data_IF_216774872327
#
_entry.id   IF_216774872327
#
_cell.length_a   1.000
_cell.length_b   1.000
_cell.length_c   1.000
_cell.angle_alpha   90.00
_cell.angle_beta   90.00
_cell.angle_gamma   90.00
#
_symmetry.space_group_name_H-M   'P 1'
#
loop_
_entity.id
_entity.type
_entity.pdbx_description
1 polymer ?
#
# COMPACT_ATOMS: atom_id res chain seq x y z
N UNK A 1 29.57 15.65 22.54
CA UNK A 1 28.30 14.95 21.36
C UNK A 1 29.30 15.53 19.93
N UNK A 2 29.93 15.23 19.17
CA UNK A 2 30.93 15.83 17.61
C UNK A 2 29.58 15.00 17.00
N UNK A 3 29.28 16.68 16.12
CA UNK A 3 28.19 16.80 15.24
C UNK A 3 29.75 16.16 14.14
N UNK A 4 29.54 14.58 13.50
CA UNK A 4 30.15 14.48 12.26
C UNK A 4 29.03 14.92 11.06
N UNK A 5 29.22 16.01 10.80
CA UNK A 5 28.54 16.89 9.42
C UNK A 5 29.20 15.89 8.41
N UNK A 6 28.33 14.96 7.72
CA UNK A 6 28.36 14.20 6.68
C UNK A 6 28.49 15.75 5.84
N UNK A 7 29.49 15.58 5.07
CA UNK A 7 29.81 16.25 3.51
C UNK A 7 28.71 15.74 2.94
N UNK A 8 27.66 16.47 2.55
CA UNK A 8 26.69 16.42 1.71
C UNK A 8 27.02 17.18 0.56
N UNK A 9 28.07 15.76 -0.08
CA UNK A 9 27.89 16.43 -1.91
C UNK A 9 26.78 16.78 -2.06
N UNK A 10 26.75 17.76 -2.32
CA UNK A 10 25.36 18.72 -3.00
C UNK A 10 24.97 17.99 -4.27
N UNK A 11 24.44 16.87 -4.34
CA UNK A 11 23.90 16.29 -5.54
C UNK A 11 22.58 16.96 -5.88
N UNK A 12 22.38 18.04 -5.47
CA UNK A 12 21.04 19.04 -5.86
C UNK A 12 21.71 18.76 -7.47
N UNK A 13 20.65 18.79 -8.53
CA UNK A 13 20.38 18.53 -10.22
C UNK A 13 20.95 20.45 -10.53
N UNK A 14 22.63 20.52 -10.61
CA UNK A 14 22.84 22.10 -11.59
C UNK A 14 21.43 22.24 -12.27
N UNK A 15 21.02 22.86 -11.78
CA UNK A 15 20.19 23.04 -13.19
C UNK A 15 19.76 22.63 -14.42
N UNK A 16 19.01 21.30 -14.79
CA UNK A 16 19.56 20.61 -15.72
C UNK A 16 19.18 20.97 -17.18
N UNK A 17 20.88 21.30 -17.17
CA UNK A 17 21.41 21.64 -18.61
C UNK A 17 21.24 20.79 -19.39
N UNK A 18 20.10 20.30 -20.79
CA UNK A 18 20.68 19.34 -21.77
C UNK A 18 21.73 19.30 -22.13
N UNK A 19 22.18 20.63 -22.38
CA UNK A 19 23.74 20.15 -22.76
C UNK A 19 25.06 20.04 -22.38
N UNK A 20 24.77 19.66 -21.17
CA UNK A 20 26.24 19.67 -20.20
C UNK A 20 26.39 17.93 -19.33
N UNK A 21 25.37 17.36 -19.35
CA UNK A 21 25.06 16.07 -19.33
C UNK A 21 25.35 15.17 -20.52
N UNK A 22 26.82 14.64 -21.22
CA UNK A 22 27.03 13.83 -22.07
C UNK A 22 27.25 12.74 -21.11
N UNK A 23 26.33 12.36 -19.90
CA UNK A 23 26.46 11.26 -19.38
C UNK A 23 26.46 9.94 -20.64
N UNK A 24 26.83 8.96 -20.38
CA UNK A 24 26.61 7.68 -21.17
C UNK A 24 25.21 6.90 -21.24
N UNK A 25 24.38 7.59 -20.32
CA UNK A 25 23.01 7.39 -20.57
C UNK A 25 22.32 7.71 -21.65
N UNK A 26 22.56 9.41 -22.18
CA UNK A 26 22.15 9.54 -23.41
C UNK A 26 22.77 8.77 -24.75
N UNK A 27 23.64 8.07 -24.37
CA UNK A 27 24.19 7.29 -25.65
C UNK A 27 22.94 5.93 -25.98
N UNK A 28 22.27 6.27 -25.11
CA UNK A 28 20.79 4.66 -25.06
C UNK A 28 20.04 5.12 -25.65
N UNK A 29 19.68 6.02 -24.58
CA UNK A 29 18.27 7.37 -24.81
C UNK A 29 18.55 8.37 -25.38
N UNK A 30 18.41 8.83 -26.45
CA UNK A 30 18.40 10.11 -27.25
C UNK A 30 17.40 10.90 -27.33
N UNK A 31 16.05 10.13 -26.86
CA UNK A 31 14.66 10.68 -27.31
C UNK A 31 14.44 11.54 -25.56
N UNK A 32 15.14 10.64 -23.91
CA UNK A 32 14.47 10.58 -23.47
C UNK A 32 13.50 9.40 -22.85
N UNK A 33 13.61 8.70 -23.80
CA UNK A 33 12.72 7.08 -23.70
C UNK A 33 13.48 6.35 -23.08
N UNK A 34 13.22 5.39 -22.04
CA UNK A 34 14.25 4.52 -21.56
C UNK A 34 13.86 3.12 -22.00
N UNK A 35 14.86 2.55 -23.31
CA UNK A 35 14.68 1.05 -23.63
C UNK A 35 14.89 -0.15 -22.61
N UNK A 36 14.49 -0.40 -21.82
CA UNK A 36 15.05 -1.31 -20.46
C UNK A 36 15.56 -2.50 -21.46
N UNK A 37 16.25 -2.91 -21.28
CA UNK A 37 16.66 -4.31 -21.67
C UNK A 37 16.34 -5.47 -20.86
N UNK A 38 15.76 -6.68 -21.00
CA UNK A 38 15.77 -7.67 -20.13
C UNK A 38 16.89 -8.50 -20.07
N UNK A 39 17.29 -8.39 -18.44
CA UNK A 39 18.03 -9.05 -17.60
C UNK A 39 17.90 -10.62 -17.19
N UNK A 40 18.87 -11.60 -17.49
CA UNK A 40 17.85 -12.97 -16.70
C UNK A 40 19.38 -13.26 -15.21
N UNK A 41 18.46 -13.39 -14.42
CA UNK A 41 19.10 -13.38 -13.21
C UNK A 41 18.94 -14.01 -11.88
N UNK A 42 19.06 -13.94 -10.70
CA UNK A 42 18.53 -13.99 -9.41
C UNK A 42 16.99 -13.36 -8.81
N UNK A 43 18.17 -11.86 -9.18
CA UNK A 43 17.29 -10.91 -8.83
C UNK A 43 16.07 -10.68 -9.72
N UNK A 44 16.07 -10.98 -11.08
CA UNK A 44 14.77 -10.83 -12.13
C UNK A 44 14.00 -12.12 -11.81
N UNK A 45 14.24 -13.00 -11.41
CA UNK A 45 13.58 -13.86 -11.23
C UNK A 45 13.31 -13.58 -9.85
N UNK A 46 13.02 -13.28 -8.53
CA UNK A 46 13.06 -12.71 -7.70
C UNK A 46 11.54 -11.45 -7.92
N UNK A 47 11.93 -10.58 -8.60
CA UNK A 47 11.08 -9.59 -8.89
C UNK A 47 9.94 -10.12 -9.66
N UNK A 48 10.18 -10.89 -10.30
CA UNK A 48 8.92 -11.56 -10.94
C UNK A 48 8.33 -12.07 -10.50
N UNK A 49 8.79 -13.21 -9.75
CA UNK A 49 7.86 -14.10 -9.11
C UNK A 49 7.18 -13.55 -7.74
N UNK A 50 7.64 -12.41 -7.11
CA UNK A 50 7.43 -11.87 -5.90
C UNK A 50 6.16 -10.50 -6.60
N UNK A 51 6.32 -10.32 -7.97
CA UNK A 51 5.28 -9.10 -8.45
C UNK A 51 4.42 -10.00 -8.94
N UNK A 52 4.53 -11.09 -9.43
CA UNK A 52 3.14 -12.15 -10.02
C UNK A 52 2.49 -12.64 -8.88
N UNK A 53 3.39 -13.12 -7.35
CA UNK A 53 2.38 -13.39 -6.68
C UNK A 53 1.54 -11.75 -5.37
N UNK A 54 2.39 -11.16 -6.22
CA UNK A 54 1.66 -9.61 -5.12
C UNK A 54 0.61 -9.62 -5.92
N UNK A 55 0.50 -9.57 -7.46
CA UNK A 55 -0.45 -9.07 -7.83
C UNK A 55 -1.97 -10.04 -7.96
N UNK A 56 -1.18 -11.49 -8.04
CA UNK A 56 -2.61 -12.75 -7.77
C UNK A 56 -2.96 -12.10 -6.76
N UNK A 57 -2.39 -12.11 -5.25
CA UNK A 57 -2.90 -11.82 -4.30
C UNK A 57 -4.27 -10.46 -4.24
N UNK A 58 -2.99 -9.84 -4.78
CA UNK A 58 -4.39 -8.36 -4.96
C UNK A 58 -5.75 -8.84 -5.83
N UNK A 59 -5.35 -9.42 -6.48
CA UNK A 59 -6.74 -9.58 -7.63
C UNK A 59 -7.23 -10.63 -7.47
N UNK A 60 -6.91 -11.61 -6.50
CA UNK A 60 -7.75 -12.45 -5.87
C UNK A 60 -8.89 -12.64 -4.92
N UNK A 61 -8.78 -11.94 -3.83
CA UNK A 61 -8.95 -11.59 -2.41
C UNK A 61 -10.51 -11.13 -2.53
N UNK A 62 -10.57 -10.24 -3.15
CA UNK A 62 -12.24 -9.80 -3.55
C UNK A 62 -13.38 -10.96 -4.20
N UNK A 63 -12.65 -12.16 -4.75
CA UNK A 63 -12.94 -13.14 -5.49
C UNK A 63 -13.22 -14.49 -4.31
N UNK A 64 -12.73 -13.97 -2.95
CA UNK A 64 -13.15 -15.41 -2.32
C UNK A 64 -14.34 -15.11 -1.27
N UNK A 65 -14.99 -15.93 -1.05
CA UNK A 65 -16.59 -16.10 -0.62
C UNK A 65 -15.93 -15.80 0.58
N UNK A 66 -16.71 -15.48 1.35
CA UNK A 66 -16.67 -15.52 3.44
C UNK A 66 -17.73 -15.87 3.93
N UNK A 67 -18.82 -16.58 4.21
CA UNK A 67 -20.06 -16.79 3.94
C UNK A 67 -21.12 -16.11 2.84
N UNK A 68 -21.59 -15.44 3.09
CA UNK A 68 -22.97 -14.87 2.67
C UNK A 68 -22.21 -13.57 2.44
N UNK A 69 -20.87 -13.07 2.42
CA UNK A 69 -19.64 -12.15 1.38
C UNK A 69 -18.49 -12.33 0.99
N UNK A 70 -17.93 -11.53 0.46
CA UNK A 70 -16.30 -11.72 0.57
C UNK A 70 -15.87 -11.61 1.09
N UNK A 71 -15.04 -11.83 1.58
CA UNK A 71 -13.31 -12.19 2.48
C UNK A 71 -12.82 -10.19 2.49
N UNK A 72 -13.32 -9.82 1.67
CA UNK A 72 -12.21 -8.51 2.44
C UNK A 72 -14.02 -7.51 1.62
N UNK A 73 -14.43 -6.95 1.88
CA UNK A 73 -15.75 -6.05 1.27
C UNK A 73 -15.51 -4.19 2.35
N UNK A 74 -15.10 -3.34 1.96
CA UNK A 74 -14.92 -2.00 2.56
C UNK A 74 -16.51 -1.24 1.96
N UNK A 75 -17.52 -1.92 2.49
CA UNK A 75 -18.73 -1.35 2.14
C UNK A 75 -18.91 0.60 2.65
N UNK A 76 -18.36 1.36 2.03
CA UNK A 76 -18.66 2.62 2.10
C UNK A 76 -20.17 3.28 2.73
N UNK A 77 -20.78 2.42 1.61
CA UNK A 77 -22.38 3.28 1.47
C UNK A 77 -23.50 2.80 3.50
N UNK A 78 -22.55 1.48 3.55
CA UNK A 78 -23.19 1.11 4.80
C UNK A 78 -22.29 1.53 6.50
N UNK A 79 -20.99 1.80 6.01
CA UNK A 79 -20.08 2.28 6.61
C UNK A 79 -19.62 0.69 7.34
N UNK A 80 -19.65 0.24 6.69
CA UNK A 80 -18.70 -1.48 7.07
C UNK A 80 -17.30 -2.05 6.61
N UNK A 81 -16.51 -2.12 7.22
CA UNK A 81 -15.85 -2.39 6.83
C UNK A 81 -15.43 -4.03 6.97
N UNK A 82 -15.67 -5.01 6.43
CA UNK A 82 -15.70 -6.46 6.44
C UNK A 82 -14.13 -7.32 5.96
N UNK A 83 -13.41 -7.44 7.09
CA UNK A 83 -12.21 -8.44 7.05
C UNK A 83 -12.14 -10.04 7.28
N UNK A 84 -12.50 -11.25 6.83
CA UNK A 84 -12.97 -12.32 6.92
C UNK A 84 -14.09 -11.76 7.86
N UNK A 85 -13.99 -13.03 9.22
CA UNK A 85 -15.09 -13.01 10.29
C UNK A 85 -15.55 -11.73 11.12
N UNK A 86 -14.69 -10.71 11.16
CA UNK A 86 -14.42 -9.76 11.85
C UNK A 86 -15.39 -8.15 10.62
N UNK A 87 -16.45 -7.70 11.43
CA UNK A 87 -17.34 -6.76 10.70
C UNK A 87 -16.41 -5.30 11.71
N UNK A 88 -15.83 -4.20 11.47
CA UNK A 88 -15.34 -3.01 11.71
C UNK A 88 -15.88 -1.92 11.22
N UNK A 89 -16.29 -0.93 12.37
CA UNK A 89 -17.51 0.35 12.20
C UNK A 89 -16.37 1.40 12.17
N UNK A 90 -17.00 2.90 11.81
CA UNK A 90 -16.49 4.18 11.77
C UNK A 90 -15.53 3.86 13.12
N UNK A 91 -16.54 3.36 14.41
CA UNK A 91 -15.85 3.80 15.67
C UNK A 91 -14.45 2.86 16.34
N UNK A 92 -14.38 1.43 15.40
CA UNK A 92 -13.02 0.79 15.67
C UNK A 92 -11.94 1.54 14.38
N UNK A 93 -12.08 2.83 13.65
CA UNK A 93 -11.28 3.37 13.11
C UNK A 93 -9.74 3.62 13.17
N UNK A 94 -9.60 4.03 14.43
CA UNK A 94 -8.78 3.62 15.46
C UNK A 94 -7.56 2.37 14.68
N UNK A 95 -8.82 1.48 15.05
CA UNK A 95 -7.72 -0.07 14.51
C UNK A 95 -7.03 0.58 12.98
N UNK A 96 -7.21 0.92 11.72
CA UNK A 96 -7.17 1.42 10.82
C UNK A 96 -6.35 2.57 10.72
N UNK A 97 -6.00 3.28 12.04
CA UNK A 97 -5.43 4.50 12.18
C UNK A 97 -3.67 3.52 12.32
N UNK A 98 -4.30 3.04 13.17
CA UNK A 98 -2.66 2.23 13.85
C UNK A 98 -2.09 0.96 13.08
N UNK A 99 -3.24 0.38 12.19
CA UNK A 99 -2.54 -0.37 10.87
C UNK A 99 -1.32 0.75 10.05
N UNK A 100 -2.11 1.86 9.87
CA UNK A 100 -1.07 2.90 8.49
C UNK A 100 -0.04 3.31 9.69
N UNK A 101 -0.15 3.54 10.75
CA UNK A 101 1.33 3.67 11.45
C UNK A 101 2.22 2.34 11.70
N UNK A 102 2.16 1.48 11.94
CA UNK A 102 2.64 0.05 11.39
C UNK A 102 3.12 -0.21 10.39
N UNK A 103 2.23 0.26 8.91
CA UNK A 103 2.87 0.23 7.60
C UNK A 103 4.42 1.35 7.19
N UNK A 104 3.75 2.56 7.76
CA UNK A 104 4.86 3.38 7.72
C UNK A 104 6.14 3.34 8.09
N UNK A 105 6.00 2.83 9.64
CA UNK A 105 7.03 2.70 10.36
C UNK A 105 8.01 1.22 10.20
N UNK A 106 7.26 0.01 9.16
CA UNK A 106 7.77 -0.92 8.30
C UNK A 106 8.60 -0.14 7.60
N UNK A 107 8.17 0.54 6.82
CA UNK A 107 8.24 1.31 5.70
C UNK A 107 9.59 1.89 6.35
N UNK A 108 10.01 2.54 6.99
CA UNK A 108 11.14 3.14 7.86
C UNK A 108 12.07 2.03 8.14
N UNK A 109 11.88 1.20 8.85
CA UNK A 109 12.46 -0.16 9.28
C UNK A 109 13.19 -0.52 8.21
N UNK A 110 12.42 -1.10 7.13
CA UNK A 110 12.91 -1.67 6.08
C UNK A 110 13.82 -0.75 4.78
N UNK A 111 13.33 0.24 4.72
CA UNK A 111 14.64 1.77 4.39
C UNK A 111 15.68 1.97 4.88
N UNK A 112 15.64 1.79 6.15
CA UNK A 112 17.03 2.33 6.86
C UNK A 112 18.06 0.90 7.11
N UNK A 113 17.35 -0.48 6.68
CA UNK A 113 17.94 -1.61 6.69
C UNK A 113 19.07 -1.82 5.10
N UNK A 114 17.96 -1.97 4.52
CA UNK A 114 17.70 -1.71 3.07
C UNK A 114 17.40 -1.46 1.61
N UNK A 115 17.52 -0.10 2.52
CA UNK A 115 17.19 0.84 1.20
C UNK A 115 16.12 0.73 0.34
N UNK A 116 15.84 1.02 -0.71
CA UNK A 116 14.70 1.31 -1.80
C UNK A 116 14.47 -0.35 -1.80
N UNK A 117 14.48 -1.41 -1.42
CA UNK A 117 14.15 -2.42 -1.52
C UNK A 117 12.79 -2.63 -1.96
N UNK A 118 11.71 -1.88 -1.24
CA UNK A 118 10.43 -1.71 -1.32
C UNK A 118 10.55 -1.31 -3.22
N UNK A 119 10.75 -0.20 -3.38
CA UNK A 119 10.69 0.50 -4.03
C UNK A 119 11.15 -0.49 -5.64
N UNK A 120 12.06 -1.17 -5.47
CA UNK A 120 12.88 -2.43 -6.35
C UNK A 120 11.47 -3.56 -6.40
N UNK A 121 10.93 -3.82 -5.23
CA UNK A 121 10.20 -5.46 -5.76
C UNK A 121 8.62 -5.43 -5.18
N UNK A 122 8.42 -4.60 -4.70
CA UNK A 122 7.03 -4.48 -3.33
C UNK A 122 6.18 -3.51 -4.00
N UNK A 123 6.51 -2.42 -4.66
CA UNK A 123 6.04 -1.40 -5.08
C UNK A 123 4.96 -1.39 -6.09
N UNK A 124 3.90 -1.52 -5.88
CA UNK A 124 2.95 -1.56 -7.06
C UNK A 124 2.92 -1.20 -9.02
N UNK A 125 3.73 0.45 -8.27
CA UNK A 125 4.37 0.96 -9.35
C UNK A 125 5.42 0.00 -10.17
N UNK A 126 6.30 0.02 -9.37
CA UNK A 126 7.27 -0.95 -10.24
C UNK A 126 6.74 -2.62 -10.77
N UNK A 127 5.92 -3.09 -10.37
CA UNK A 127 5.24 -4.76 -10.51
C UNK A 127 4.56 -4.10 -12.16
N UNK A 128 3.81 -3.20 -11.36
CA UNK A 128 2.74 -3.11 -12.49
C UNK A 128 3.82 -2.31 -13.91
N UNK A 129 4.89 -1.67 -14.02
CA UNK A 129 5.94 -1.09 -14.82
C UNK A 129 6.41 -2.13 -15.67
N UNK A 130 7.36 -3.03 -14.26
CA UNK A 130 7.76 -4.40 -15.19
C UNK A 130 6.76 -5.42 -15.66
N UNK A 131 5.54 -5.70 -15.33
CA UNK A 131 4.78 -6.29 -16.52
C UNK A 131 4.59 -5.81 -17.55
N UNK A 132 4.41 -4.53 -18.09
CA UNK A 132 4.02 -3.79 -19.03
C UNK A 132 5.05 -3.26 -20.23
N UNK A 133 6.75 -3.33 -19.52
CA UNK A 133 7.31 -3.66 -20.13
C UNK A 133 7.63 -4.75 -20.97
N UNK A 134 7.61 -6.24 -19.92
CA UNK A 134 7.63 -7.80 -20.33
C UNK A 134 6.58 -8.11 -21.81
N UNK A 135 5.05 -7.23 -21.45
CA UNK A 135 4.36 -7.16 -22.83
C UNK A 135 5.24 -6.16 -23.76
N UNK A 136 5.80 -5.59 -23.97
CA UNK A 136 6.47 -4.42 -24.74
C UNK A 136 7.66 -5.32 -25.33
N UNK A 137 8.13 -6.44 -24.55
CA UNK A 137 9.23 -7.05 -25.10
C UNK A 137 8.55 -8.18 -25.87
N UNK A 138 7.90 -9.17 -25.37
CA UNK A 138 7.13 -10.34 -26.02
C UNK A 138 6.46 -9.98 -27.34
N UNK A 139 5.78 -8.60 -27.58
CA UNK A 139 5.27 -7.97 -28.70
C UNK A 139 5.97 -7.48 -29.78
N UNK A 140 6.79 -6.74 -29.43
CA UNK A 140 7.38 -4.96 -29.78
C UNK A 140 8.84 -5.91 -30.37
N UNK A 141 9.53 -6.65 -29.30
CA UNK A 141 10.90 -7.40 -29.30
C UNK A 141 11.78 -6.72 -28.07
N UNK A 142 12.79 -6.59 -28.40
CA UNK A 142 14.15 -6.70 -27.40
C UNK A 142 14.45 -4.72 -27.48
N UNK A 143 14.90 -4.23 -26.70
CA UNK A 143 15.10 -2.97 -26.52
C UNK A 143 15.81 -2.33 -27.53
N UNK A 144 16.93 -3.16 -28.44
CA UNK A 144 17.56 -2.51 -29.65
C UNK A 144 16.92 -2.35 -30.72
N UNK A 145 15.75 -3.52 -30.57
CA UNK A 145 14.90 -3.65 -31.85
C UNK A 145 13.51 -2.62 -31.83
N UNK A 146 13.23 -2.30 -30.65
CA UNK A 146 12.14 -1.38 -29.97
C UNK A 146 12.96 0.25 -30.51
N UNK A 147 13.70 0.34 -30.02
CA UNK A 147 14.76 1.86 -30.63
C UNK A 147 14.29 2.19 -32.05
N UNK A 148 15.09 0.70 -32.80
CA UNK A 148 15.35 0.62 -34.17
C UNK A 148 13.90 1.24 -34.94
N UNK A 149 12.59 0.62 -34.21
CA UNK A 149 10.85 0.42 -34.62
C UNK A 149 10.54 2.50 -34.66
N UNK A 150 11.15 2.75 -33.52
CA UNK A 150 10.52 3.82 -32.87
C UNK A 150 11.54 4.82 -34.17
N UNK A 151 12.91 4.80 -34.53
CA UNK A 151 13.34 5.33 -35.21
C UNK A 151 12.93 5.21 -36.91
N UNK A 152 12.34 4.36 -37.63
CA UNK A 152 11.81 3.58 -38.60
C UNK A 152 10.28 4.50 -39.07
N UNK A 153 10.07 4.82 -40.56
CA UNK A 153 8.69 4.82 -40.35
C UNK A 153 7.69 3.71 -40.14
N UNK A 154 6.40 3.92 -39.79
CA UNK A 154 4.99 3.31 -39.62
C UNK A 154 5.50 2.30 -40.11
N UNK A 155 5.23 0.82 -40.35
CA UNK A 155 4.87 -0.05 -41.14
C UNK A 155 3.30 -0.74 -41.05
N UNK A 156 2.50 -0.90 -41.37
CA UNK A 156 0.87 -1.98 -41.11
C UNK A 156 1.16 -2.80 -39.52
N UNK A 157 2.38 -3.79 -39.92
CA UNK A 157 2.61 -5.30 -39.36
C UNK A 157 3.14 -4.48 -37.97
N UNK A 158 4.06 -3.31 -37.92
CA UNK A 158 4.24 -2.39 -36.67
C UNK A 158 3.50 -1.59 -36.01
N UNK A 159 2.13 -1.06 -36.50
CA UNK A 159 1.29 -0.93 -35.82
C UNK A 159 0.31 -1.54 -35.23
N UNK A 160 0.10 -2.55 -35.92
CA UNK A 160 -0.69 -3.63 -35.11
C UNK A 160 0.26 -4.30 -34.14
N UNK A 161 0.91 -4.51 -33.83
CA UNK A 161 1.99 -4.70 -32.97
C UNK A 161 2.02 -3.61 -31.74
N UNK A 162 1.77 -2.53 -32.40
CA UNK A 162 1.85 -1.79 -31.07
C UNK A 162 0.21 -1.13 -30.72
N UNK A 163 -0.86 -1.93 -31.32
CA UNK A 163 -2.30 -1.92 -31.25
C UNK A 163 -2.22 -2.87 -30.18
N UNK A 164 -1.86 -4.09 -30.27
CA UNK A 164 -1.68 -5.46 -29.42
C UNK A 164 -0.86 -5.10 -28.14
N UNK A 165 0.26 -4.14 -28.45
CA UNK A 165 0.56 -4.05 -26.75
C UNK A 165 -0.17 -3.27 -25.69
N UNK A 166 -1.00 -1.78 -26.98
CA UNK A 166 -1.92 -0.58 -26.02
C UNK A 166 -3.13 -1.52 -25.68
N UNK A 167 -3.64 -2.52 -26.28
CA UNK A 167 -4.82 -3.66 -25.43
C UNK A 167 -4.27 -4.42 -24.39
N UNK A 168 -3.01 -4.84 -24.67
CA UNK A 168 -2.41 -5.87 -23.34
C UNK A 168 -2.53 -4.97 -22.57
N UNK A 169 -2.25 -3.48 -22.22
CA UNK A 169 -1.94 -2.39 -21.53
C UNK A 169 -3.23 -2.12 -20.85
N UNK A 170 -4.23 -2.07 -21.46
CA UNK A 170 -5.58 -1.38 -21.61
C UNK A 170 -6.61 -2.56 -20.26
N UNK A 171 -6.06 -4.09 -21.20
CA UNK A 171 -6.61 -5.33 -20.51
C UNK A 171 -6.29 -5.23 -19.29
N UNK A 172 -4.88 -5.17 -18.31
CA UNK A 172 -3.93 -5.98 -17.44
C UNK A 172 -4.56 -3.61 -16.20
N UNK A 173 -4.92 -3.20 -17.22
CA UNK A 173 -5.33 -1.68 -16.40
C UNK A 173 -6.22 -1.78 -15.79
N UNK A 174 -7.41 -1.98 -17.05
CA UNK A 174 -9.00 -2.45 -16.67
C UNK A 174 -9.25 -3.42 -15.48
N UNK A 175 -8.32 -4.65 -15.92
CA UNK A 175 -8.42 -6.22 -14.71
C UNK A 175 -8.22 -5.14 -12.97
N UNK A 176 -7.35 -4.08 -13.45
CA UNK A 176 -6.61 -3.54 -12.11
C UNK A 176 -7.69 -2.62 -11.25
N UNK A 177 -8.32 -2.25 -12.00
CA UNK A 177 -9.74 -1.01 -12.21
C UNK A 177 -10.94 -1.55 -11.30
N UNK A 178 -10.95 -2.90 -11.82
CA UNK A 178 -12.09 -3.70 -11.36
C UNK A 178 -11.84 -4.30 -9.96
N UNK A 179 -10.53 -4.83 -10.23
CA UNK A 179 -10.42 -5.37 -8.54
C UNK A 179 -10.13 -4.53 -7.65
N UNK A 180 -9.27 -3.19 -7.89
CA UNK A 180 -9.83 -1.56 -7.27
C UNK A 180 -10.70 -1.55 -6.36
N UNK A 181 -12.08 -1.50 -7.20
CA UNK A 181 -13.26 -0.87 -7.06
C UNK A 181 -13.90 -2.17 -6.57
N UNK A 182 -13.28 -3.36 -6.81
CA UNK A 182 -13.89 -4.70 -6.06
C UNK A 182 -13.83 -5.05 -4.52
N UNK A 183 -12.60 -4.37 -4.09
CA UNK A 183 -12.83 -4.01 -2.10
C UNK A 183 -14.03 -3.34 -1.65
N UNK A 184 -14.39 -2.52 -2.45
CA UNK A 184 -15.28 -1.43 -2.22
C UNK A 184 -17.46 -1.87 -2.77
N UNK A 185 -17.39 -2.68 -3.39
CA UNK A 185 -18.53 -3.42 -4.04
C UNK A 185 -18.20 -4.75 -4.54
N UNK A 186 -19.45 -5.75 -3.67
CA UNK A 186 -19.50 -6.90 -4.66
C UNK A 186 -18.73 -7.69 -5.89
N UNK A 187 -17.79 -7.78 -5.97
CA UNK A 187 -17.34 -8.16 -7.20
C UNK A 187 -18.13 -8.87 -8.00
N UNK A 188 -18.69 -9.72 -8.09
CA UNK A 188 -19.16 -10.66 -8.70
C UNK A 188 -20.47 -10.03 -9.33
N UNK A 189 -21.18 -9.06 -8.64
CA UNK A 189 -22.12 -8.29 -8.95
C UNK A 189 -21.33 -6.76 -9.64
N UNK A 190 -20.29 -6.52 -9.86
CA UNK A 190 -19.48 -5.01 -10.38
C UNK A 190 -19.45 -6.06 -11.50
N UNK A 191 -18.55 -6.41 -12.37
CA UNK A 191 -18.33 -7.48 -13.16
C UNK A 191 -19.61 -7.56 -14.27
N UNK A 192 -20.72 -8.48 -13.43
CA UNK A 192 -21.96 -8.39 -14.38
C UNK A 192 -22.91 -7.08 -14.42
N UNK A 193 -23.02 -6.30 -13.84
CA UNK A 193 -23.41 -5.12 -13.89
C UNK A 193 -22.60 -4.03 -14.88
N UNK A 194 -20.93 -4.34 -15.21
CA UNK A 194 -20.50 -3.46 -15.92
C UNK A 194 -20.89 -4.12 -17.09
N UNK A 195 -20.79 -5.35 -17.87
CA UNK A 195 -21.04 -5.89 -19.05
C UNK A 195 -22.63 -6.42 -19.40
N UNK A 196 -23.20 -6.40 -18.56
CA UNK A 196 -24.68 -6.27 -18.88
C UNK A 196 -25.31 -4.61 -18.87
N UNK A 197 -24.41 -3.42 -18.55
CA UNK A 197 -24.49 -2.18 -18.81
C UNK A 197 -25.62 -1.39 -18.26
N UNK A 198 -26.03 -2.09 -17.19
CA UNK A 198 -26.55 -2.13 -16.03
C UNK A 198 -26.07 -1.43 -14.53
N UNK A 199 -24.96 -1.41 -14.34
CA UNK A 199 -23.92 -0.42 -13.40
C UNK A 199 -23.81 0.62 -12.97
N UNK A 200 -24.07 1.14 -11.90
CA UNK A 200 -24.50 2.44 -11.30
C UNK A 200 -23.12 3.10 -11.86
N UNK A 201 -23.78 4.42 -11.87
CA UNK A 201 -22.40 5.98 -12.56
C UNK A 201 -21.09 5.40 -11.80
N UNK A 202 -21.69 5.44 -10.49
CA UNK A 202 -20.09 5.96 -9.47
C UNK A 202 -19.45 4.97 -9.55
N UNK A 203 -19.73 3.17 -9.42
CA UNK A 203 -18.86 1.89 -9.58
C UNK A 203 -17.94 2.15 -11.23
N UNK A 204 -19.11 2.04 -11.96
CA UNK A 204 -17.83 2.25 -13.80
C UNK A 204 -17.21 3.69 -13.42
N UNK A 205 -17.67 4.81 -12.86
CA UNK A 205 -16.59 5.71 -13.32
C UNK A 205 -15.19 4.96 -12.48
N UNK A 206 -15.11 5.38 -11.47
CA UNK A 206 -13.75 4.75 -10.39
C UNK A 206 -13.29 3.34 -11.34
N UNK A 207 -13.71 2.39 -11.96
CA UNK A 207 -13.38 1.03 -12.10
C UNK A 207 -12.31 1.97 -13.34
N UNK A 208 -12.95 2.79 -14.66
CA UNK A 208 -12.42 3.73 -15.80
C UNK A 208 -11.01 4.52 -14.96
N UNK A 209 -11.59 5.48 -13.88
CA UNK A 209 -10.77 6.19 -14.03
C UNK A 209 -9.25 5.40 -12.99
N UNK A 210 -9.47 4.29 -12.45
CA UNK A 210 -8.32 3.64 -12.16
C UNK A 210 -7.70 2.84 -13.08
N UNK A 211 -8.56 2.63 -13.67
CA UNK A 211 -7.34 1.85 -15.50
C UNK A 211 -7.12 3.01 -15.98
N UNK A 212 -7.18 4.29 -16.51
CA UNK A 212 -6.83 5.21 -16.85
C UNK A 212 -4.98 5.71 -16.12
N UNK A 213 -5.82 5.18 -15.00
CA UNK A 213 -4.32 6.14 -13.83
C UNK A 213 -3.46 5.04 -14.08
N UNK A 214 -3.65 3.57 -13.66
CA UNK A 214 -2.88 2.37 -13.93
C UNK A 214 -2.34 2.51 -15.41
N UNK A 215 -3.09 2.77 -16.44
CA UNK A 215 -2.24 2.40 -17.50
C UNK A 215 -1.46 3.82 -18.66
N UNK A 216 -1.66 4.96 -17.48
CA UNK A 216 -1.07 6.10 -17.63
C UNK A 216 0.57 5.86 -17.27
N UNK A 217 0.33 5.54 -15.39
CA UNK A 217 1.50 5.39 -14.61
C UNK A 217 2.32 4.49 -15.14
N UNK A 218 1.76 3.12 -15.45
CA UNK A 218 2.49 1.88 -15.60
C UNK A 218 3.19 2.37 -16.80
N UNK A 219 2.35 2.80 -17.72
CA UNK A 219 3.07 2.58 -19.45
C UNK A 219 3.26 3.91 -20.08
N UNK A 220 3.11 4.97 -19.36
CA UNK A 220 3.79 6.19 -20.07
C UNK A 220 4.60 7.15 -19.03
N UNK A 221 4.42 6.77 -17.64
CA UNK A 221 4.82 8.07 -16.66
C UNK A 221 6.28 7.02 -16.23
N UNK A 222 5.92 5.80 -15.97
CA UNK A 222 7.04 4.77 -15.54
C UNK A 222 7.83 5.24 -13.86
N UNK A 223 9.12 5.27 -14.78
CA UNK A 223 9.99 6.23 -13.88
C UNK A 223 10.05 7.54 -13.67
N UNK A 224 9.23 8.64 -13.88
CA UNK A 224 8.88 10.26 -13.48
C UNK A 224 7.80 9.89 -12.01
N UNK A 225 7.21 9.36 -12.03
CA UNK A 225 6.12 8.81 -10.84
C UNK A 225 6.80 8.83 -9.85
N UNK A 226 7.82 7.63 -10.00
CA UNK A 226 8.93 7.59 -8.93
C UNK A 226 9.79 8.32 -8.28
N UNK A 227 10.30 9.10 -9.44
CA UNK A 227 11.19 10.34 -9.27
C UNK A 227 10.55 11.53 -9.02
N UNK A 228 9.41 12.27 -9.44
CA UNK A 228 9.22 13.58 -8.97
C UNK A 228 7.69 13.22 -8.29
N UNK A 229 6.80 12.43 -8.59
CA UNK A 229 5.31 12.49 -8.22
C UNK A 229 5.42 11.89 -6.55
N UNK A 230 6.46 10.46 -6.26
CA UNK A 230 6.16 9.83 -5.06
C UNK A 230 7.06 10.85 -4.51
N UNK A 231 5.95 11.12 -3.13
CA UNK A 231 6.74 11.38 -1.86
C UNK A 231 7.53 10.93 -1.69
N UNK A 232 7.15 9.69 -0.86
CA UNK A 232 8.11 8.38 -0.68
C UNK A 232 9.59 8.42 -0.86
N UNK A 233 10.11 8.45 -1.93
CA UNK A 233 11.09 8.16 -2.94
C UNK A 233 11.94 9.36 -1.76
N UNK A 234 11.83 10.69 -1.70
CA UNK A 234 12.43 11.62 -1.23
C UNK A 234 12.64 11.66 0.04
N UNK A 235 11.57 10.86 0.92
CA UNK A 235 11.59 10.71 2.34
C UNK A 235 12.34 9.61 2.58
N UNK A 236 13.00 8.62 1.61
CA UNK A 236 13.46 7.67 1.96
C UNK A 236 15.21 8.38 1.63
N UNK A 237 15.12 9.16 1.64
CA UNK A 237 16.85 9.33 1.10
C UNK A 237 17.68 10.07 2.62
N UNK A 238 16.43 10.59 3.09
CA UNK A 238 16.98 11.13 4.70
C UNK A 238 16.73 9.85 5.55
N UNK A 239 16.52 8.82 5.01
CA UNK A 239 16.99 7.51 5.71
C UNK A 239 18.04 7.07 5.88
N UNK A 240 18.58 6.85 4.84
CA UNK A 240 19.73 6.16 4.59
C UNK A 240 20.96 6.76 5.62
N UNK A 241 21.85 5.69 5.58
CA UNK A 241 22.90 5.97 6.17
C UNK A 241 23.83 5.01 5.42
N UNK A 242 25.14 4.96 6.35
CA UNK A 242 26.49 4.57 5.56
C UNK A 242 26.41 3.28 5.87
N UNK A 243 25.70 2.53 6.86
CA UNK A 243 25.25 0.80 6.53
C UNK A 243 24.24 0.38 6.63
N UNK A 244 23.54 1.32 5.36
CA UNK A 244 22.18 0.80 4.75
C UNK A 244 22.84 0.09 3.48
N UNK A 245 22.20 -1.02 3.27
CA UNK A 245 22.61 -2.07 2.15
C UNK A 245 22.20 -1.01 0.80
N UNK A 246 22.42 -0.80 -0.27
CA UNK A 246 22.52 -0.49 -1.66
C UNK A 246 23.09 -1.39 -2.40
N UNK A 247 22.19 -1.17 -3.77
CA UNK A 247 23.14 -1.51 -4.95
C UNK A 247 24.69 -1.02 -5.29
N UNK A 248 25.67 -1.03 -5.17
CA UNK A 248 26.91 -0.51 -5.19
C UNK A 248 27.66 -1.42 -6.26
N UNK A 249 28.87 0.25 -6.88
CA UNK A 249 29.51 -0.68 -8.05
C UNK A 249 30.95 -0.57 -6.97
N UNK A 250 31.79 -1.65 -6.85
CA UNK A 250 33.13 -1.35 -6.49
C UNK A 250 34.21 -1.38 -7.44
N UNK A 251 34.55 0.29 -7.69
CA UNK A 251 35.17 0.72 -7.96
C UNK A 251 37.14 0.09 -7.54
N UNK A 252 37.12 -0.06 -6.77
CA UNK A 252 38.43 -0.67 -6.12
C UNK A 252 38.95 -1.92 -7.37
N UNK A 253 37.85 -1.99 -7.07
CA UNK A 253 38.27 -3.92 -7.91
C UNK A 253 37.93 -3.74 -9.63
N UNK A 254 36.92 -2.63 -10.04
CA UNK A 254 36.14 -2.65 -11.25
C UNK A 254 37.18 -1.24 -12.21
N UNK A 255 37.43 -0.41 -11.66
CA UNK A 255 38.86 0.58 -12.11
C UNK A 255 40.09 0.34 -12.02
N UNK A 256 40.65 0.90 -14.02
CA UNK A 256 40.13 1.51 -14.28
C UNK A 256 39.71 0.65 -15.65
N UNK A 257 38.57 1.27 -16.00
CA UNK A 257 37.96 0.34 -17.08
C UNK A 257 38.01 0.32 -18.25
N UNK A 258 37.85 -0.63 -19.65
CA UNK A 258 37.67 -0.30 -20.77
C UNK A 258 37.52 -1.68 -21.37
N UNK A 259 37.23 -1.86 -22.71
CA UNK A 259 37.00 -2.90 -23.52
C UNK A 259 38.16 -3.74 -23.51
N UNK A 260 37.72 -4.80 -24.17
CA UNK A 260 39.17 -6.74 -23.52
C UNK A 260 38.57 -7.75 -24.24
N UNK A 261 39.01 -8.31 -25.01
CA UNK A 261 38.82 -9.80 -25.29
C UNK A 261 38.91 -10.65 -24.03
N UNK A 262 38.37 -11.77 -24.45
CA UNK A 262 38.11 -12.47 -22.50
C UNK A 262 39.83 -13.37 -22.29
N UNK A 263 40.65 -13.14 -23.58
CA UNK A 263 41.87 -13.92 -23.24
C UNK A 263 42.67 -12.77 -22.67
N UNK A 264 42.55 -11.34 -22.60
CA UNK A 264 43.68 -10.79 -22.41
C UNK A 264 43.39 -10.53 -20.85
N UNK A 265 44.64 -10.71 -20.16
CA UNK A 265 45.16 -10.24 -18.92
C UNK A 265 44.93 -9.01 -18.31
N UNK A 266 43.61 -8.69 -17.54
CA UNK A 266 43.61 -7.42 -17.05
C UNK A 266 44.40 -6.35 -16.32
N UNK A 267 45.24 -7.27 -15.72
CA UNK A 267 46.64 -6.92 -15.10
C UNK A 267 47.75 -6.24 -15.60
N UNK A 268 47.89 -7.04 -16.92
CA UNK A 268 49.15 -7.06 -17.74
C UNK A 268 48.32 -5.65 -18.69
N UNK A 269 47.34 -5.13 -19.00
CA UNK A 269 47.04 -4.29 -19.65
C UNK A 269 46.55 -3.03 -18.26
N UNK A 270 46.99 -2.62 -16.80
CA UNK A 270 46.38 -1.77 -16.01
C UNK A 270 45.16 -1.41 -16.50
N UNK A 271 43.77 -2.77 -16.09
CA UNK A 271 42.56 -2.24 -16.19
C UNK A 271 42.01 -3.45 -14.82
N UNK A 272 41.08 -2.82 -14.35
CA UNK A 272 39.92 -3.50 -13.71
C UNK A 272 39.50 -4.44 -14.07
N UNK A 273 38.28 -5.19 -13.25
CA UNK A 273 37.35 -5.85 -13.54
C UNK A 273 36.53 -5.50 -14.81
N UNK A 274 36.19 -4.42 -14.76
CA UNK A 274 35.31 -3.71 -15.56
C UNK A 274 35.59 -3.15 -16.91
N UNK A 275 34.85 -4.43 -18.14
CA UNK A 275 35.15 -4.20 -19.46
C UNK A 275 34.16 -3.16 -20.26
N UNK A 276 33.73 -2.20 -19.23
CA UNK A 276 32.39 -0.95 -19.84
C UNK A 276 31.94 -1.27 -20.96
N UNK A 277 30.56 -2.73 -20.60
CA UNK A 277 29.97 -3.14 -21.61
C UNK A 277 28.82 -2.23 -21.53
N UNK A 278 28.47 -1.21 -21.05
CA UNK A 278 27.63 -0.47 -20.44
C UNK A 278 25.77 -1.72 -20.11
N UNK A 279 25.92 -2.63 -19.91
CA UNK A 279 24.90 -3.60 -19.85
C UNK A 279 24.29 -3.32 -18.46
N UNK A 280 24.84 -2.77 -17.90
CA UNK A 280 24.41 -2.33 -16.62
C UNK A 280 23.34 -0.90 -16.56
N UNK A 281 23.81 0.20 -17.54
CA UNK A 281 22.83 0.92 -17.72
C UNK A 281 21.20 0.68 -18.73
N UNK A 282 21.94 -0.13 -19.32
CA UNK A 282 20.66 -0.66 -20.34
C UNK A 282 19.96 -1.73 -20.05
N UNK A 283 20.22 -2.33 -18.81
CA UNK A 283 18.97 -3.05 -17.51
C UNK A 283 18.37 -2.10 -17.04
N UNK A 284 19.11 -0.86 -16.64
CA UNK A 284 18.18 0.05 -15.55
C UNK A 284 17.06 0.67 -15.64
N UNK A 285 16.06 0.27 -14.89
CA UNK A 285 14.35 0.74 -15.48
C UNK A 285 14.54 2.59 -15.29
N UNK A 286 15.56 2.69 -14.79
CA UNK A 286 15.27 4.42 -14.13
C UNK A 286 16.70 5.33 -14.93
N UNK A 287 17.60 4.24 -15.85
CA UNK A 287 18.61 4.79 -17.19
C UNK A 287 19.92 5.64 -16.68
N UNK A 288 19.99 5.49 -15.09
CA UNK A 288 21.38 5.61 -14.18
C UNK A 288 22.36 4.72 -14.73
N UNK A 289 23.40 5.42 -14.36
CA UNK A 289 24.61 4.57 -14.43
C UNK A 289 25.76 4.37 -13.17
N UNK A 290 25.20 3.15 -12.93
CA UNK A 290 25.71 2.64 -11.30
C UNK A 290 27.13 2.30 -10.63
N UNK A 291 27.97 2.88 -11.83
CA UNK A 291 29.18 2.85 -11.95
C UNK A 291 29.66 4.61 -11.47
N UNK A 292 28.70 5.54 -11.31
CA UNK A 292 29.20 6.79 -10.99
C UNK A 292 28.50 6.73 -9.65
N UNK A 293 28.32 5.60 -8.75
CA UNK A 293 27.95 5.88 -7.21
C UNK A 293 26.56 5.64 -6.94
N UNK A 294 26.30 5.72 -5.69
CA UNK A 294 25.22 6.02 -5.85
C UNK A 294 24.05 7.53 -5.98
N UNK A 295 23.30 6.93 -7.17
CA UNK A 295 22.19 8.22 -7.51
C UNK A 295 20.39 8.49 -6.64
N UNK A 296 20.16 9.01 -6.60
CA UNK A 296 18.69 9.11 -6.07
C UNK A 296 17.75 8.19 -6.76
N UNK A 297 17.96 8.07 -8.07
CA UNK A 297 16.95 7.52 -9.07
C UNK A 297 17.09 5.96 -8.64
N UNK A 298 18.04 5.23 -7.79
CA UNK A 298 18.35 3.87 -8.05
C UNK A 298 17.01 3.68 -7.36
N UNK A 299 16.06 2.38 -7.73
CA UNK A 299 15.63 2.02 -6.96
C UNK A 299 15.81 0.54 -6.01
N UNK A 300 17.14 0.01 -5.95
CA UNK A 300 17.49 -0.90 -5.52
C UNK A 300 17.06 -2.77 -6.00
N UNK A 301 16.42 -2.16 -7.41
CA UNK A 301 16.17 -3.76 -8.19
C UNK A 301 16.92 -4.57 -8.41
N UNK A 302 18.23 -4.86 -8.12
CA UNK A 302 19.30 -5.60 -8.00
C UNK A 302 19.82 -6.48 -10.14
N UNK A 303 18.43 -5.03 -11.12
CA UNK A 303 18.99 -5.67 -12.50
C UNK A 303 20.66 -5.46 -12.91
N UNK A 304 21.31 -4.43 -12.76
CA UNK A 304 22.28 -4.45 -12.64
C UNK A 304 23.68 -5.37 -12.26
N UNK A 305 22.91 -6.16 -11.04
CA UNK A 305 24.13 -7.09 -10.70
C UNK A 305 23.62 -7.82 -11.32
N UNK A 306 22.00 -8.39 -11.48
CA UNK A 306 22.31 -9.63 -12.65
C UNK A 306 23.04 -10.07 -13.84
N UNK A 307 22.72 -8.30 -14.94
CA UNK A 307 23.66 -8.12 -16.04
C UNK A 307 25.10 -8.04 -15.99
N UNK A 308 25.49 -7.58 -14.55
CA UNK A 308 26.60 -7.72 -14.49
C UNK A 308 27.87 -9.05 -14.16
N UNK A 309 27.07 -9.57 -13.55
CA UNK A 309 27.53 -11.15 -13.02
C UNK A 309 27.43 -12.19 -14.05
N UNK A 310 26.50 -12.19 -15.19
CA UNK A 310 26.41 -12.82 -16.32
C UNK A 310 27.45 -12.41 -17.34
N UNK A 311 27.85 -11.09 -17.36
CA UNK A 311 29.27 -10.59 -17.95
C UNK A 311 30.06 -11.08 -17.46
N UNK A 312 30.38 -10.96 -16.07
CA UNK A 312 31.72 -11.71 -15.54
C UNK A 312 32.15 -13.10 -15.75
N UNK A 313 30.61 -13.94 -15.42
CA UNK A 313 30.59 -14.92 -15.55
C UNK A 313 31.29 -15.65 -17.07
N UNK A 314 30.86 -14.66 -17.99
CA UNK A 314 31.18 -15.06 -19.44
C UNK A 314 32.89 -14.95 -19.90
N UNK A 315 32.97 -13.57 -19.20
CA UNK A 315 34.26 -13.63 -19.04
C UNK A 315 35.53 -13.97 -18.07
N UNK A 316 35.19 -15.18 -17.42
CA UNK A 316 35.76 -15.60 -16.64
C UNK A 316 36.09 -15.40 -14.99
N UNK A 317 35.38 -14.24 -14.54
CA UNK A 317 36.11 -13.19 -13.47
C UNK A 317 34.72 -13.67 -12.70
N UNK A 318 34.99 -12.84 -11.41
CA UNK A 318 34.61 -13.25 -10.07
C UNK A 318 33.59 -12.19 -10.06
N UNK A 319 32.61 -12.78 -9.72
CA UNK A 319 30.87 -12.71 -9.67
C UNK A 319 30.48 -11.29 -8.17
N UNK A 320 30.09 -10.77 -8.51
CA UNK A 320 29.90 -9.19 -7.23
C UNK A 320 30.77 -7.83 -7.20
N UNK A 321 31.24 -7.36 -8.48
CA UNK A 321 31.84 -6.33 -8.86
C UNK A 321 30.58 -5.21 -8.93
N UNK A 322 29.18 -5.58 -9.26
CA UNK A 322 28.24 -4.94 -8.66
C UNK A 322 27.19 -5.83 -7.70
N UNK A 323 27.09 -5.15 -6.48
CA UNK A 323 26.28 -6.39 -5.75
C UNK A 323 25.68 -5.46 -4.62
N UNK A 324 24.75 -5.72 -3.72
CA UNK A 324 24.20 -5.58 -2.27
C UNK A 324 25.05 -5.25 -1.77
N UNK A 325 25.94 -3.88 -0.92
CA UNK A 325 26.71 -3.80 -0.05
C UNK A 325 26.38 -2.25 0.42
N UNK A 326 27.23 -1.92 1.69
CA UNK A 326 27.21 -0.47 2.17
C UNK A 326 28.12 0.17 1.92
N UNK A 327 27.78 1.53 1.77
CA UNK A 327 29.12 2.52 1.54
C UNK A 327 30.41 2.57 3.17
N UNK A 328 30.14 1.65 3.76
CA UNK A 328 31.41 1.28 4.74
C UNK A 328 32.37 0.44 4.29
N UNK A 329 30.76 -0.74 3.72
CA UNK A 329 31.95 -1.93 3.26
C UNK A 329 32.68 -1.89 1.61
N UNK A 330 32.09 -0.98 0.97
CA UNK A 330 32.88 0.32 -0.36
C UNK A 330 33.77 0.68 0.37
N UNK A 331 34.23 1.60 1.47
CA UNK A 331 35.04 1.93 2.25
C UNK A 331 36.10 1.12 2.29
N UNK A 332 35.99 -0.32 2.68
CA UNK A 332 36.86 -1.08 3.30
C UNK A 332 36.72 -1.30 4.96
N UNK A 333 35.75 -0.37 5.40
CA UNK A 333 35.20 -0.38 6.93
C UNK A 333 34.22 -1.52 6.85
N UNK A 334 34.00 -2.18 7.93
CA UNK A 334 33.15 -2.97 8.61
C UNK A 334 31.59 -2.77 9.10
N UNK A 335 30.80 -3.38 8.38
CA UNK A 335 29.24 -2.78 8.36
C UNK A 335 28.46 -3.07 9.61
N UNK A 336 27.89 -1.70 10.35
CA UNK A 336 27.28 -2.09 11.75
C UNK A 336 25.74 -2.66 11.33
N UNK A 337 25.48 -3.75 11.45
CA UNK A 337 24.05 -4.32 11.28
C UNK A 337 23.06 -3.48 12.54
N UNK A 338 22.97 -3.74 14.09
CA UNK A 338 22.88 -3.39 15.10
C UNK A 338 23.24 -2.13 15.12
N UNK A 339 22.36 -1.03 14.87
CA UNK A 339 22.96 0.51 15.03
C UNK A 339 21.59 0.92 16.26
N UNK A 340 21.70 2.43 16.52
CA UNK A 340 20.72 2.67 17.71
C UNK A 340 19.53 3.30 16.78
N UNK A 341 20.02 3.64 15.43
CA UNK A 341 18.66 4.70 14.25
C UNK A 341 17.81 2.88 14.30
N UNK A 342 18.52 1.92 13.77
CA UNK A 342 17.82 1.12 13.32
C UNK A 342 16.97 -0.10 14.82
N UNK A 343 17.89 0.02 15.17
CA UNK A 343 16.98 -0.43 16.85
C UNK A 343 15.35 0.37 17.23
N UNK A 344 15.93 1.39 17.59
CA UNK A 344 14.66 2.78 17.43
C UNK A 344 13.28 2.54 16.92
N UNK A 345 13.58 1.77 15.41
CA UNK A 345 12.19 2.05 14.55
C UNK A 345 11.85 0.57 14.91
N UNK A 346 12.73 -0.33 14.88
CA UNK A 346 12.63 -1.68 15.33
C UNK A 346 11.54 -2.00 16.28
N UNK A 347 11.92 -1.30 17.46
CA UNK A 347 11.22 -1.40 19.11
C UNK A 347 10.09 -0.25 18.87
N UNK A 348 10.12 1.00 17.99
CA UNK A 348 9.11 1.52 18.00
C UNK A 348 7.33 0.57 17.36
N UNK A 349 7.96 -0.08 16.04
CA UNK A 349 7.30 -1.39 15.51
C UNK A 349 6.87 -2.06 16.08
N UNK A 350 7.60 -2.59 17.10
CA UNK A 350 7.18 -3.80 18.30
C UNK A 350 5.61 -3.58 18.84
N UNK A 351 6.31 -2.18 19.64
CA UNK A 351 5.19 -1.67 20.26
C UNK A 351 4.12 -1.63 19.59
N UNK A 352 3.98 -1.18 18.22
CA UNK A 352 2.90 -0.47 17.64
C UNK A 352 2.27 -1.76 17.15
N UNK A 353 2.44 -3.01 16.90
CA UNK A 353 1.96 -4.20 16.74
C UNK A 353 1.25 -4.72 17.81
N UNK A 354 2.25 -4.52 18.92
CA UNK A 354 1.86 -5.31 20.17
C UNK A 354 0.34 -4.88 20.56
N UNK A 355 0.57 -3.11 20.85
CA UNK A 355 -1.09 -2.19 20.54
C UNK A 355 -2.12 -2.74 19.97
N UNK A 356 -1.79 -3.04 18.49
CA UNK A 356 -2.69 -3.17 17.37
C UNK A 356 -3.28 -4.63 17.83
N UNK A 357 -2.34 -5.77 18.78
CA UNK A 357 -2.67 -7.03 18.65
C UNK A 357 -3.61 -6.78 19.83
N UNK A 358 -3.93 -6.08 20.66
CA UNK A 358 -4.16 -5.77 22.00
C UNK A 358 -5.56 -5.41 21.70
N UNK A 359 -5.71 -4.46 21.04
CA UNK A 359 -6.67 -3.75 20.70
C UNK A 359 -8.00 -4.51 19.87
N UNK A 360 -7.37 -5.08 18.94
CA UNK A 360 -7.84 -6.07 18.39
C UNK A 360 -8.41 -7.42 18.71
N UNK A 361 -8.09 -7.38 20.36
CA UNK A 361 -8.45 -8.84 20.66
C UNK A 361 -9.70 -8.06 22.54
N UNK A 362 -9.05 -6.41 22.28
CA UNK A 362 -10.57 -5.62 22.42
C UNK A 362 -11.58 -5.13 22.45
N UNK A 363 -11.76 -6.10 21.17
CA UNK A 363 -12.80 -5.58 20.28
C UNK A 363 -14.07 -6.50 20.74
N UNK A 364 -15.23 -5.42 21.15
CA UNK A 364 -16.74 -6.44 21.96
C UNK A 364 -17.31 -6.87 20.22
N UNK A 365 -17.79 -8.29 20.71
CA UNK A 365 -18.85 -8.49 19.49
C UNK A 365 -19.97 -7.84 19.13
N UNK A 366 -20.63 -6.63 19.76
CA UNK A 366 -21.40 -5.96 19.67
C UNK A 366 -21.21 -4.30 20.06
N UNK A 367 -22.01 -3.69 19.30
CA UNK A 367 -21.92 -1.97 19.57
C UNK A 367 -23.23 -1.46 20.17
N UNK A 368 -22.76 -0.73 21.06
CA UNK A 368 -24.50 0.36 21.02
C UNK A 368 -24.15 1.72 21.30
N UNK A 369 -24.67 2.48 20.33
CA UNK A 369 -24.84 4.28 20.64
C UNK A 369 -26.25 4.71 21.08
N UNK A 370 -26.35 5.59 22.13
CA UNK A 370 -27.65 5.80 22.25
C UNK A 370 -27.90 7.53 21.78
N UNK A 371 -29.21 7.81 21.13
CA UNK A 371 -29.05 9.01 20.54
C UNK A 371 -30.12 9.46 21.08
N UNK A 372 -30.48 10.60 21.97
CA UNK A 372 -31.57 11.20 21.90
C UNK A 372 -32.15 11.91 21.22
N UNK A 373 -32.98 11.97 21.12
CA UNK A 373 -34.02 13.96 20.22
C UNK A 373 -33.65 14.55 20.28
N UNK A 374 -33.13 15.50 19.56
CA UNK A 374 -33.10 16.92 19.58
C UNK A 374 -34.16 17.69 19.50
N UNK A 375 -35.05 17.43 19.00
CA UNK A 375 -36.10 18.29 18.06
C UNK A 375 -37.35 18.37 19.51
N UNK A 376 -37.25 17.60 20.61
CA UNK A 376 -37.91 17.63 21.49
C UNK A 376 -37.17 17.05 23.05
N UNK A 377 -37.08 17.52 23.63
CA UNK A 377 -36.48 17.16 25.08
C UNK A 377 -36.98 16.60 25.94
N UNK A 378 -37.95 16.74 26.07
CA UNK A 378 -38.91 15.88 26.93
C UNK A 378 -40.50 16.33 26.56
N UNK A 379 -41.46 14.70 26.65
CA UNK A 379 -42.83 15.22 26.58
C UNK A 379 -43.50 14.98 27.73
N UNK A 380 -44.74 15.65 28.42
CA UNK A 380 -45.59 14.65 29.13
C UNK A 380 -46.54 13.90 28.74
N UNK A 381 -46.62 12.97 29.33
CA UNK A 381 -47.74 12.04 28.61
C UNK A 381 -48.97 11.94 29.85
N UNK A 382 -50.16 11.22 29.03
CA UNK A 382 -51.38 11.48 29.75
C UNK A 382 -51.29 11.19 31.15
N UNK A 383 -50.28 10.26 31.61
CA UNK A 383 -50.18 9.94 32.84
C UNK A 383 -49.85 10.65 34.19
N UNK A 384 -49.29 11.78 33.02
CA UNK A 384 -48.16 12.83 33.83
C UNK A 384 -46.66 12.61 34.13
N UNK A 385 -46.55 11.22 33.49
CA UNK A 385 -44.82 11.43 33.58
C UNK A 385 -44.50 12.03 32.47
N UNK A 386 -42.93 12.67 32.57
CA UNK A 386 -41.56 13.17 31.81
C UNK A 386 -41.51 11.86 31.32
N UNK A 387 -41.30 12.26 29.81
CA UNK A 387 -40.96 10.64 28.42
C UNK A 387 -40.22 11.68 27.83
N UNK A 388 -39.33 10.72 27.55
CA UNK A 388 -37.82 11.06 26.65
C UNK A 388 -37.55 10.14 25.74
N UNK A 389 -37.69 10.41 24.35
CA UNK A 389 -37.34 9.63 23.11
C UNK A 389 -36.16 9.69 22.73
N UNK A 390 -35.72 8.16 22.70
CA UNK A 390 -34.17 7.87 22.38
C UNK A 390 -34.16 6.96 20.89
N UNK A 391 -33.28 6.66 20.48
CA UNK A 391 -33.36 5.55 18.86
C UNK A 391 -31.89 5.38 19.48
N UNK A 392 -32.19 4.39 19.64
CA UNK A 392 -30.65 3.01 20.45
C UNK A 392 -30.47 2.60 18.76
N UNK A 393 -29.07 2.91 18.66
CA UNK A 393 -27.95 2.32 17.21
C UNK A 393 -27.80 0.67 17.92
N UNK A 394 -28.13 -0.43 17.64
CA UNK A 394 -27.72 -1.49 18.05
C UNK A 394 -26.90 -2.22 16.95
N UNK A 395 -25.42 -2.81 16.95
CA UNK A 395 -24.58 -3.31 16.07
C UNK A 395 -24.43 -4.90 16.00
N UNK A 396 -24.64 -5.90 15.50
CA UNK A 396 -24.12 -7.19 15.87
C UNK A 396 -22.94 -7.11 14.64
N UNK A 397 -21.75 -7.32 15.59
CA UNK A 397 -20.76 -7.26 14.74
C UNK A 397 -19.61 -8.82 14.85
N UNK A 398 -20.70 -9.65 15.06
CA UNK A 398 -20.78 -11.37 15.24
C UNK A 398 -20.98 -12.08 14.23
N UNK A 399 -20.59 -13.08 13.34
CA UNK A 399 -21.42 -13.87 12.06
C UNK A 399 -22.52 -14.90 12.44
N UNK A 400 -23.10 -14.67 13.78
CA UNK A 400 -24.61 -15.33 14.25
C UNK A 400 -25.47 -14.37 14.37
N UNK A 401 -26.72 -14.70 14.12
CA UNK A 401 -27.83 -13.69 14.90
C UNK A 401 -27.83 -13.86 16.51
N UNK A 402 -27.96 -12.59 17.06
CA UNK A 402 -27.77 -12.71 18.77
C UNK A 402 -28.72 -11.97 19.12
N UNK A 403 -29.41 -12.44 20.29
CA UNK A 403 -30.73 -11.91 20.74
C UNK A 403 -30.40 -11.40 22.21
N UNK A 404 -30.43 -10.16 22.36
CA UNK A 404 -29.93 -8.99 23.46
C UNK A 404 -31.00 -8.48 23.82
N UNK A 405 -30.69 -8.54 25.17
CA UNK A 405 -31.48 -7.57 26.18
C UNK A 405 -31.57 -5.82 26.40
N UNK A 406 -31.83 -5.19 26.23
CA UNK A 406 -31.91 -3.96 26.83
C UNK A 406 -32.51 -3.37 28.07
N UNK A 407 -31.81 -2.77 29.04
CA UNK A 407 -32.08 -2.55 30.44
C UNK A 407 -31.27 -0.77 30.27
N UNK A 408 -31.64 -0.10 31.44
CA UNK A 408 -31.70 0.94 31.79
C UNK A 408 -31.30 0.83 33.35
N UNK A 409 -30.56 1.83 33.87
CA UNK A 409 -30.20 2.14 35.55
C UNK A 409 -29.66 3.41 35.05
N UNK A 410 -30.14 4.23 36.36
CA UNK A 410 -30.09 5.56 37.12
C UNK A 410 -31.27 6.37 37.30
N UNK A 411 -32.45 5.68 37.32
CA UNK A 411 -34.06 6.03 37.41
C UNK A 411 -34.61 4.90 38.26
N UNK A 412 -35.23 5.46 39.64
CA UNK A 412 -36.49 4.69 39.91
C UNK A 412 -37.24 4.89 39.65
N UNK A 413 -37.99 3.51 39.30
CA UNK A 413 -39.51 3.51 38.17
C UNK A 413 -39.57 3.93 37.35
N UNK A 414 -39.23 3.50 36.19
CA UNK A 414 -39.07 3.52 34.84
C UNK A 414 -39.76 2.81 33.79
N UNK A 415 -40.81 3.55 33.50
CA UNK A 415 -42.12 2.93 32.18
C UNK A 415 -40.93 2.76 30.41
N UNK A 416 -40.91 1.47 30.44
CA UNK A 416 -40.45 1.44 29.49
C UNK A 416 -41.00 1.47 27.94
N UNK A 417 -41.08 1.97 27.11
CA UNK A 417 -41.84 1.85 26.13
C UNK A 417 -40.99 1.66 24.40
N UNK A 418 -41.13 0.72 24.36
CA UNK A 418 -40.28 -0.08 23.23
C UNK A 418 -39.93 -1.80 23.47
N UNK A 419 -39.30 -1.91 22.57
CA UNK A 419 -38.90 -3.61 22.69
C UNK A 419 -37.86 -3.85 23.50
N UNK A 420 -37.85 -4.53 24.71
CA UNK A 420 -36.50 -5.19 25.82
C UNK A 420 -35.24 -5.92 25.13
N UNK A 421 -36.37 -7.03 24.18
CA UNK A 421 -35.35 -7.71 23.86
C UNK A 421 -35.45 -7.83 22.53
N UNK A 422 -34.14 -7.86 21.62
CA UNK A 422 -34.16 -7.57 19.97
C UNK A 422 -33.19 -8.84 19.91
N UNK A 423 -33.57 -9.11 18.31
CA UNK A 423 -32.60 -9.72 17.67
C UNK A 423 -32.28 -8.95 16.49
N UNK A 424 -30.76 -9.53 16.41
CA UNK A 424 -30.11 -8.40 15.18
C UNK A 424 -29.41 -9.77 14.12
N UNK A 425 -29.83 -9.54 13.31
CA UNK A 425 -28.86 -10.15 12.66
C UNK A 425 -27.21 -10.06 12.30
N UNK A 426 -26.49 -10.59 11.42
CA UNK A 426 -25.36 -10.95 11.39
C UNK A 426 -24.67 -9.73 10.56
N UNK A 427 -23.99 -8.69 11.20
CA UNK A 427 -23.51 -7.84 10.70
C UNK A 427 -24.82 -6.26 10.74
N UNK A 428 -25.92 -7.17 11.00
CA UNK A 428 -26.86 -5.62 10.81
C UNK A 428 -26.57 -4.39 12.36
N UNK A 429 -26.96 -3.35 11.47
CA UNK A 429 -27.52 -1.73 12.72
C UNK A 429 -28.75 -2.03 12.50
N UNK A 430 -28.90 -2.48 13.73
CA UNK A 430 -30.80 -1.97 13.78
C UNK A 430 -30.73 -0.69 14.89
N UNK A 431 -31.86 0.31 14.32
CA UNK A 431 -32.07 1.19 14.82
C UNK A 431 -33.37 1.17 15.81
N UNK A 432 -33.67 1.04 17.03
CA UNK A 432 -34.59 0.95 17.72
C UNK A 432 -35.44 2.14 18.49
N UNK A 433 -36.01 2.97 18.07
CA UNK A 433 -37.21 3.82 18.64
C UNK A 433 -37.62 3.61 19.52
N UNK A 434 -37.29 4.06 20.97
CA UNK A 434 -37.72 4.12 22.16
C UNK A 434 -37.88 5.09 22.74
N UNK A 435 -38.92 4.99 24.32
CA UNK A 435 -38.95 6.13 24.77
C UNK A 435 -38.94 5.09 26.39
N UNK A 436 -38.00 6.16 27.42
CA UNK A 436 -38.66 6.19 29.10
C UNK A 436 -39.14 7.14 29.49
N UNK A 437 -40.47 6.97 30.39
CA UNK A 437 -41.20 7.33 31.02
C UNK A 437 -40.52 7.53 32.73
N UNK A 438 -40.73 8.69 33.10
CA UNK A 438 -40.69 8.63 34.77
C UNK A 438 -41.53 9.74 35.14
N UNK A 439 -41.98 9.63 37.02
CA UNK A 439 -42.51 10.29 37.41
C UNK A 439 -41.61 11.51 37.91
N UNK A 440 -42.18 12.75 37.64
CA UNK A 440 -41.39 14.16 38.25
C UNK A 440 -40.99 14.17 39.11
N UNK A 441 -41.80 13.95 40.31
CA UNK A 441 -41.86 14.05 41.53
C UNK A 441 -40.82 13.31 42.24
N UNK A 442 -40.29 12.09 41.33
CA UNK A 442 -39.50 11.21 41.39
C UNK A 442 -37.91 11.31 41.30
N UNK A 443 -37.36 12.54 40.09
CA UNK A 443 -36.30 13.21 40.02
C UNK A 443 -35.78 14.11 40.75
N UNK A 444 -34.64 13.82 41.23
CA UNK A 444 -33.96 14.77 42.26
C UNK A 444 -33.69 16.31 41.39
N UNK A 445 -33.18 15.99 40.34
CA UNK A 445 -32.48 17.22 38.92
C UNK A 445 -33.10 17.25 37.92
N UNK A 446 -33.01 18.18 37.48
CA UNK A 446 -33.52 18.60 36.07
C UNK A 446 -32.95 18.01 35.09
N UNK A 447 -31.75 17.07 34.81
CA UNK A 447 -30.90 16.44 33.95
C UNK A 447 -30.22 15.64 34.91
N UNK A 448 -30.90 14.26 34.47
CA UNK A 448 -30.24 12.79 35.43
C UNK A 448 -29.50 11.91 34.59
N UNK A 449 -28.07 12.02 34.86
CA UNK A 449 -27.33 10.76 34.18
C UNK A 449 -28.36 9.27 34.24
N UNK A 450 -28.22 8.75 33.20
CA UNK A 450 -28.60 7.27 32.96
C UNK A 450 -27.48 5.95 32.22
N UNK A 451 -27.51 4.82 32.43
CA UNK A 451 -26.93 4.33 31.70
C UNK A 451 -28.16 3.42 31.00
N UNK A 452 -27.61 3.23 29.89
CA UNK A 452 -28.44 1.84 28.89
C UNK A 452 -27.64 1.06 29.00
N UNK A 453 -28.03 -0.15 29.10
CA UNK A 453 -27.34 -1.92 29.59
C UNK A 453 -27.93 -2.30 28.05
N UNK A 454 -26.53 -2.74 27.27
CA UNK A 454 -27.01 -4.43 26.76
C UNK A 454 -26.39 -5.38 27.09
N UNK A 455 -27.14 -6.45 27.38
CA UNK A 455 -26.19 -7.91 27.56
C UNK A 455 -27.40 -8.61 26.63
N UNK A 456 -25.98 -9.46 26.52
CA UNK A 456 -25.82 -11.15 25.54
C UNK A 456 -27.35 -11.82 26.40
N UNK A 457 -27.49 -12.29 25.31
CA UNK A 457 -28.96 -13.35 26.26
C UNK A 457 -27.85 -14.23 26.99
N UNK A 458 -26.40 -15.00 26.77
CA UNK A 458 -25.74 -15.85 27.92
C UNK A 458 -25.52 -14.87 28.86
N UNK A 459 -25.28 -13.30 29.10
CA UNK A 459 -24.56 -13.24 30.09
C UNK A 459 -23.42 -12.98 29.70
N UNK A 460 -22.66 -13.35 28.55
CA UNK A 460 -21.05 -13.18 28.80
C UNK A 460 -20.50 -11.89 28.44
N UNK A 461 -21.36 -10.71 27.98
CA UNK A 461 -21.02 -9.57 28.12
C UNK A 461 -22.16 -8.56 27.81
N UNK A 462 -21.54 -7.37 28.50
CA UNK A 462 -22.16 -6.00 28.78
C UNK A 462 -21.65 -4.90 28.01
N UNK A 463 -22.48 -4.25 27.64
CA UNK A 463 -22.07 -2.88 27.12
C UNK A 463 -23.21 -1.88 27.84
N UNK A 464 -22.24 -1.13 28.25
CA UNK A 464 -22.69 0.03 29.08
C UNK A 464 -23.04 1.61 28.04
N UNK A 465 -23.74 2.54 28.17
CA UNK A 465 -23.55 3.58 27.06
C UNK A 465 -24.31 4.54 27.70
N UNK A 466 -23.55 5.66 28.54
CA UNK A 466 -24.49 6.80 29.45
C UNK A 466 -25.05 7.62 28.53
N UNK A 467 -26.21 8.03 28.87
CA UNK A 467 -27.03 8.82 28.75
C UNK A 467 -27.86 10.20 29.29
N UNK A 468 -28.56 10.94 28.63
CA UNK A 468 -29.09 12.04 29.83
C UNK A 468 -30.60 11.98 29.87
N UNK A 469 -31.52 11.48 31.04
CA UNK A 469 -32.67 11.94 31.29
C UNK A 469 -33.16 13.00 31.52
N UNK A 470 -33.92 14.18 31.11
CA UNK A 470 -34.49 15.37 31.03
C UNK A 470 -35.64 15.55 31.54
N UNK A 471 -36.02 15.97 32.60
CA UNK A 471 -37.37 16.89 33.07
C UNK A 471 -37.91 18.12 32.83
N UNK A 472 -37.42 19.06 32.64
CA UNK A 472 -37.28 20.68 32.64
C UNK A 472 -36.34 21.46 32.59
N UNK A 473 -35.59 22.13 32.00
CA UNK A 473 -34.81 23.06 31.87
C UNK A 473 -35.79 24.37 32.75
#
# INVERSE_FOLDING_TARGET
MSQDKIDIKDVTPKTFNPKTHKGNGDRFNPSNRIYVRESKGTFQKLRRYGGWFLLLFFALIPWIPYGERQAILLDIGNQQFNFFGTTLYPQDLTLLALLFVIAAFGLFFITTFLGRVWCGYLCPQTVWTFMYIWFEEKLEGSANKRRKQDSNKLTANLAMRKALKHIAWFSIALATGFTFVGYFVPMKQLVIDFFTFNANFWPVFWVMFFAICTYGNAGWMRSIMCIHMCPYARFQSAMFDKDTFIVGYDSKRGEKRGPRSRKADPKQLGLGDCIDCDLCVQVCPTGIDIRDGLQYECINCGACIDACDNTMERMGYEKGLINYTTEHRLSGKSTKVMRPKLLGYGAVLLVMIGLFFLQVASVDPAGMSVLRDRNQLFRVNSSGEVENTYTLKVINKSQQVQEYNLNVEGLSDVSWYGKQTIQVEPGEVLNLPMSLGADPDKLDSAITTIQFILTDKSNEFTIEVESRFIKKL
#
